data_IF_762597548069
#
_entry.id   IF_762597548069
#
_cell.length_a   1.000
_cell.length_b   1.000
_cell.length_c   1.000
_cell.angle_alpha   90.00
_cell.angle_beta   90.00
_cell.angle_gamma   90.00
#
_symmetry.space_group_name_H-M   'P 1'
#
loop_
_entity.id
_entity.type
_entity.pdbx_description
1 polymer ?
#
# COMPACT_ATOMS: atom_id res chain seq x y z
N UNK A 1 5.54 -10.64 46.86
CA UNK A 1 5.18 -9.04 46.54
C UNK A 1 3.57 -8.66 46.66
N UNK A 2 3.06 -7.80 46.67
CA UNK A 2 1.80 -7.03 46.34
C UNK A 2 0.95 -7.44 45.42
N UNK A 3 -0.33 -7.04 45.17
CA UNK A 3 -0.84 -6.68 44.20
C UNK A 3 -0.90 -4.87 44.05
N UNK A 4 -0.34 -4.76 43.44
CA UNK A 4 -0.39 -3.10 42.75
C UNK A 4 -1.23 -2.51 41.67
N UNK A 5 -2.31 -1.70 42.30
CA UNK A 5 -3.83 -1.33 40.97
C UNK A 5 -2.70 -1.14 39.91
N UNK A 6 -3.23 -1.44 38.82
CA UNK A 6 -3.24 -0.75 37.63
C UNK A 6 -3.55 0.72 37.09
N UNK A 7 -3.06 1.60 37.21
CA UNK A 7 -3.83 2.91 36.61
C UNK A 7 -2.60 3.78 35.94
N UNK A 8 -3.30 3.04 35.13
CA UNK A 8 -2.66 3.51 33.65
C UNK A 8 -1.62 2.79 32.50
N UNK A 9 -0.45 3.19 32.15
CA UNK A 9 0.69 2.12 31.64
C UNK A 9 1.58 1.90 32.55
N UNK A 10 1.79 0.76 32.38
CA UNK A 10 2.87 -0.19 33.21
C UNK A 10 3.96 -1.04 32.53
N UNK A 11 4.94 -0.57 32.55
CA UNK A 11 6.31 -1.07 31.67
C UNK A 11 7.54 -1.75 32.69
N UNK A 12 7.78 -3.58 32.05
CA UNK A 12 8.73 -3.97 32.68
C UNK A 12 9.82 -4.70 31.55
N UNK A 13 10.65 -4.43 31.82
CA UNK A 13 11.73 -4.95 31.03
C UNK A 13 12.30 -6.16 31.85
N UNK A 14 12.65 -7.75 31.49
CA UNK A 14 13.14 -8.72 32.34
C UNK A 14 13.26 -9.47 31.45
N UNK A 15 13.87 -10.68 31.42
CA UNK A 15 14.76 -11.87 30.28
C UNK A 15 14.49 -13.04 30.89
N UNK A 16 14.13 -14.23 30.20
CA UNK A 16 13.77 -15.49 30.40
C UNK A 16 15.26 -16.67 30.12
N UNK A 17 15.82 -17.23 30.55
CA UNK A 17 16.75 -18.32 30.25
C UNK A 17 16.89 -19.82 30.95
N UNK A 18 16.89 -20.73 29.81
CA UNK A 18 16.09 -21.75 30.09
C UNK A 18 17.35 -22.75 30.35
N UNK A 19 18.64 -22.27 29.59
CA UNK A 19 19.42 -22.67 30.41
C UNK A 19 20.35 -22.47 32.27
N UNK A 20 19.34 -21.77 32.30
CA UNK A 20 19.71 -21.60 33.84
C UNK A 20 18.60 -21.90 34.74
N UNK A 21 17.41 -22.56 34.49
CA UNK A 21 16.41 -22.82 34.83
C UNK A 21 15.10 -21.95 34.97
N UNK A 22 15.06 -20.54 34.35
CA UNK A 22 14.73 -19.64 34.37
C UNK A 22 13.60 -19.80 32.79
N UNK A 23 12.44 -20.62 33.19
CA UNK A 23 11.21 -20.88 31.80
C UNK A 23 10.30 -20.01 32.14
N UNK A 24 10.30 -19.19 33.37
CA UNK A 24 8.73 -18.07 33.31
C UNK A 24 9.20 -17.37 34.90
N UNK A 25 8.34 -16.23 34.09
CA UNK A 25 8.40 -14.91 35.25
C UNK A 25 6.69 -14.69 35.02
N UNK A 26 6.48 -14.38 36.49
CA UNK A 26 5.02 -14.09 37.21
C UNK A 26 5.15 -13.16 37.82
N UNK A 27 4.22 -12.04 37.07
CA UNK A 27 3.49 -10.90 37.20
C UNK A 27 2.23 -11.00 38.20
N UNK A 28 1.81 -9.87 39.06
CA UNK A 28 0.56 -9.69 39.34
C UNK A 28 0.19 -8.31 39.30
N UNK A 29 -1.26 -8.47 39.04
CA UNK A 29 -1.71 -6.81 38.96
C UNK A 29 -3.27 -6.72 39.57
N UNK A 30 -3.98 -5.41 39.91
CA UNK A 30 -5.14 -4.99 40.43
C UNK A 30 -5.64 -4.48 39.67
N UNK A 31 -7.10 -4.68 39.35
CA UNK A 31 -7.79 -3.74 38.41
C UNK A 31 -9.00 -3.46 39.35
N UNK A 32 -9.12 -1.85 39.86
CA UNK A 32 -10.31 -1.34 40.82
C UNK A 32 -10.96 -1.27 40.34
N UNK A 33 -11.92 -1.70 39.08
CA UNK A 33 -12.90 -1.63 38.55
C UNK A 33 -13.22 -2.79 37.19
N UNK A 34 -14.16 -2.21 36.30
CA UNK A 34 -13.79 -2.96 35.19
C UNK A 34 -14.01 -1.88 34.84
N UNK A 35 -12.56 -2.95 33.51
CA UNK A 35 -11.83 -1.35 32.53
C UNK A 35 -11.60 -2.45 31.19
N UNK A 36 -11.21 -1.95 30.33
CA UNK A 36 -10.36 -2.48 29.08
C UNK A 36 -9.05 -2.68 29.75
N UNK A 37 -8.50 -3.79 29.21
CA UNK A 37 -6.99 -4.27 29.70
C UNK A 37 -6.82 -4.66 28.48
N UNK A 38 -5.20 -4.34 28.25
CA UNK A 38 -4.43 -4.16 27.45
C UNK A 38 -3.23 -4.64 27.88
N UNK A 39 -1.97 -6.10 27.22
CA UNK A 39 -1.02 -6.17 27.35
C UNK A 39 -0.30 -6.17 26.09
N UNK A 40 0.95 -5.76 25.78
CA UNK A 40 2.04 -6.43 25.04
C UNK A 40 3.15 -6.85 25.80
N UNK A 41 3.76 -7.81 24.84
CA UNK A 41 5.38 -8.54 25.00
C UNK A 41 5.80 -8.59 23.62
N UNK A 42 6.99 -7.65 24.03
CA UNK A 42 7.93 -7.22 22.92
C UNK A 42 9.21 -7.41 22.58
N UNK A 43 10.01 -7.17 21.60
CA UNK A 43 11.42 -7.02 22.37
C UNK A 43 12.21 -8.30 22.24
N UNK A 44 11.30 -9.24 22.05
CA UNK A 44 11.54 -10.68 21.90
C UNK A 44 12.87 -11.35 20.81
N UNK A 45 13.82 -11.78 21.13
CA UNK A 45 14.57 -12.56 20.19
C UNK A 45 14.49 -13.96 20.30
N UNK A 46 13.57 -14.72 20.87
CA UNK A 46 13.35 -15.86 20.96
C UNK A 46 11.85 -16.30 21.37
N UNK A 47 10.98 -17.21 21.38
CA UNK A 47 9.45 -17.93 21.73
C UNK A 47 9.65 -17.32 23.36
N UNK A 48 8.23 -16.89 23.25
CA UNK A 48 7.57 -16.37 24.88
C UNK A 48 6.02 -16.50 25.02
N UNK A 49 5.31 -17.10 25.23
CA UNK A 49 3.94 -16.88 25.77
C UNK A 49 3.32 -16.14 26.49
N UNK A 50 2.32 -15.50 26.77
CA UNK A 50 1.59 -15.07 27.78
C UNK A 50 0.37 -15.81 28.32
N UNK A 51 -0.13 -15.86 29.41
CA UNK A 51 -0.91 -16.46 29.89
C UNK A 51 -1.72 -15.09 31.05
N UNK A 52 -3.08 -15.10 31.27
CA UNK A 52 -3.25 -14.13 32.35
C UNK A 52 -4.30 -15.00 33.19
N UNK A 53 -4.23 -15.23 34.54
CA UNK A 53 -4.79 -16.01 35.42
C UNK A 53 -5.77 -15.07 36.09
N UNK A 54 -7.06 -14.96 36.52
CA UNK A 54 -7.60 -14.43 37.84
C UNK A 54 -7.04 -15.40 39.23
N UNK A 55 -6.99 -14.71 40.42
CA UNK A 55 -6.70 -14.63 41.35
C UNK A 55 -7.92 -15.38 41.78
N UNK A 56 -8.80 -16.05 41.71
CA UNK A 56 -10.47 -16.64 42.04
C UNK A 56 -10.39 -17.30 43.43
N UNK A 57 -9.49 -18.10 44.09
CA UNK A 57 -9.26 -18.45 45.37
C UNK A 57 -8.49 -17.32 46.53
N UNK A 58 -8.47 -16.31 45.96
CA UNK A 58 -7.66 -15.26 47.25
C UNK A 58 -6.63 -15.96 47.72
N UNK A 59 -5.70 -16.70 47.72
CA UNK A 59 -4.43 -17.06 47.70
C UNK A 59 -3.48 -16.37 47.44
N UNK A 60 -3.47 -15.10 46.83
CA UNK A 60 -2.41 -14.37 45.88
C UNK A 60 -1.08 -14.86 45.55
N UNK A 61 -1.20 -16.59 45.55
CA UNK A 61 0.06 -16.94 44.90
C UNK A 61 -0.68 -17.52 43.13
N UNK A 62 0.27 -17.56 42.42
CA UNK A 62 -0.44 -18.41 41.13
C UNK A 62 -0.16 -19.58 41.22
N UNK A 63 -1.39 -20.73 41.03
CA UNK A 63 -1.15 -22.14 41.30
C UNK A 63 -2.21 -22.57 39.66
N UNK A 64 -1.31 -22.87 38.89
CA UNK A 64 -1.72 -23.75 37.57
C UNK A 64 -2.46 -24.34 37.52
N UNK A 65 -3.26 -25.13 38.21
CA UNK A 65 -4.33 -25.36 38.82
C UNK A 65 -5.40 -25.25 39.44
N UNK A 66 -5.52 -23.99 40.01
CA UNK A 66 -6.83 -23.39 40.81
C UNK A 66 -7.16 -22.68 40.35
N UNK A 67 -6.30 -21.46 39.57
CA UNK A 67 -6.49 -19.93 38.98
C UNK A 67 -6.98 -20.75 38.17
N UNK A 68 -8.20 -19.62 37.55
CA UNK A 68 -8.65 -19.40 36.05
C UNK A 68 -8.04 -18.66 35.13
N UNK A 69 -7.86 -19.68 34.29
CA UNK A 69 -6.90 -19.07 32.75
C UNK A 69 -8.31 -17.79 32.12
N UNK A 70 -7.92 -16.50 32.02
CA UNK A 70 -8.67 -15.96 31.37
C UNK A 70 -8.64 -15.88 30.23
N UNK A 71 -6.99 -15.56 29.61
CA UNK A 71 -7.16 -15.38 28.34
C UNK A 71 -5.27 -16.12 28.11
N UNK A 72 -4.59 -16.34 27.05
CA UNK A 72 -3.54 -16.30 26.69
C UNK A 72 -3.07 -15.71 25.28
N UNK A 73 -2.10 -15.26 24.70
CA UNK A 73 -1.67 -14.81 23.37
C UNK A 73 -0.55 -16.20 23.20
N UNK A 74 0.01 -16.87 22.57
CA UNK A 74 0.67 -18.26 21.86
C UNK A 74 1.21 -17.82 20.76
N UNK A 75 1.24 -16.75 20.12
CA UNK A 75 2.34 -16.16 18.64
C UNK A 75 3.99 -17.00 18.62
N UNK A 76 4.02 -17.80 17.59
CA UNK A 76 4.87 -18.59 17.52
C UNK A 76 6.07 -17.66 16.99
N UNK A 77 7.57 -18.23 17.41
CA UNK A 77 9.16 -17.57 17.17
C UNK A 77 9.08 -15.82 17.62
N UNK A 78 9.49 -15.43 17.49
CA UNK A 78 9.71 -14.22 18.31
C UNK A 78 8.10 -12.95 18.09
N UNK A 79 7.22 -13.19 17.47
CA UNK A 79 6.47 -12.47 17.05
C UNK A 79 6.07 -12.02 18.50
N UNK A 80 5.75 -10.35 18.46
CA UNK A 80 5.49 -9.73 19.48
C UNK A 80 3.95 -10.17 20.34
N UNK A 81 3.39 -10.63 21.30
CA UNK A 81 2.09 -10.98 22.20
C UNK A 81 1.57 -9.82 22.24
N UNK A 82 0.22 -10.07 21.98
CA UNK A 82 -0.83 -9.12 22.21
C UNK A 82 -2.16 -9.76 22.88
N UNK A 83 -2.84 -9.28 23.82
CA UNK A 83 -4.36 -9.40 24.88
C UNK A 83 -4.64 -7.96 24.57
N UNK A 84 -5.87 -7.81 24.06
CA UNK A 84 -6.80 -6.62 24.24
C UNK A 84 -8.06 -7.00 24.61
N UNK A 85 -8.71 -6.81 26.04
CA UNK A 85 -10.15 -7.11 26.38
C UNK A 85 -10.90 -5.72 26.56
N UNK A 86 -12.26 -6.40 26.06
CA UNK A 86 -13.09 -4.81 26.55
C UNK A 86 -13.48 -5.25 27.90
N UNK A 87 -13.99 -4.55 28.78
CA UNK A 87 -14.62 -4.88 30.31
C UNK A 87 -13.89 -5.96 30.79
N UNK A 88 -12.80 -6.14 31.26
CA UNK A 88 -12.04 -7.31 32.08
C UNK A 88 -12.39 -6.52 33.59
N UNK A 89 -13.06 -7.70 34.26
CA UNK A 89 -13.74 -7.43 35.87
C UNK A 89 -12.84 -6.82 36.78
N UNK A 90 -13.01 -6.00 37.96
CA UNK A 90 -12.60 -5.76 38.68
C UNK A 90 -12.25 -6.69 39.23
N UNK A 91 -10.61 -7.31 39.85
CA UNK A 91 -9.85 -8.45 40.59
C UNK A 91 -8.15 -8.11 40.58
N UNK A 92 -8.13 -9.77 41.34
CA UNK A 92 -6.60 -9.57 41.40
C UNK A 92 -6.51 -10.37 40.17
N UNK A 93 -5.14 -10.48 39.68
CA UNK A 93 -5.26 -11.00 38.32
C UNK A 93 -3.28 -11.59 38.24
N UNK A 94 -2.72 -12.65 37.60
CA UNK A 94 -1.76 -12.96 37.42
C UNK A 94 -1.33 -12.79 36.13
N UNK A 95 0.00 -12.13 35.21
CA UNK A 95 0.47 -12.84 34.24
C UNK A 95 1.90 -13.99 34.27
N UNK A 96 1.91 -14.47 34.01
CA UNK A 96 2.80 -15.28 33.23
C UNK A 96 3.00 -15.32 31.68
N UNK A 97 4.75 -15.20 32.06
CA UNK A 97 5.13 -15.04 30.65
C UNK A 97 6.21 -15.97 30.36
N UNK A 98 6.07 -17.27 29.51
CA UNK A 98 6.80 -18.22 29.51
C UNK A 98 7.58 -18.24 28.35
N UNK A 99 8.55 -19.24 28.48
CA UNK A 99 9.54 -19.40 27.22
C UNK A 99 8.82 -20.59 26.83
N UNK A 100 9.11 -20.57 25.27
CA UNK A 100 8.97 -21.86 24.24
C UNK A 100 9.85 -22.60 23.78
N UNK A 101 10.09 -23.64 24.22
CA UNK A 101 11.52 -24.19 23.87
C UNK A 101 12.84 -24.02 24.94
N UNK A 102 13.94 -24.35 24.47
CA UNK A 102 15.60 -24.24 24.87
C UNK A 102 15.70 -22.89 24.56
N UNK A 103 15.97 -21.38 24.97
CA UNK A 103 16.25 -20.41 24.90
C UNK A 103 16.28 -19.49 25.52
N UNK A 104 17.46 -18.30 25.12
CA UNK A 104 17.78 -17.29 26.20
C UNK A 104 16.91 -15.79 24.94
N UNK A 105 16.10 -14.99 25.91
CA UNK A 105 15.32 -13.86 25.13
C UNK A 105 15.19 -12.92 25.97
N UNK A 106 15.44 -11.72 26.04
CA UNK A 106 14.67 -10.49 26.77
C UNK A 106 13.37 -10.07 26.23
N UNK A 107 12.36 -9.66 27.02
CA UNK A 107 11.35 -8.81 27.06
C UNK A 107 10.87 -7.84 27.53
N UNK A 108 10.32 -6.97 26.69
CA UNK A 108 9.26 -5.79 27.19
C UNK A 108 8.03 -6.22 27.94
N UNK A 109 7.21 -6.18 28.90
CA UNK A 109 6.41 -6.68 29.06
C UNK A 109 5.80 -5.53 29.29
N UNK A 110 4.20 -5.12 28.91
CA UNK A 110 3.72 -3.58 29.22
C UNK A 110 2.24 -4.07 29.82
N UNK A 111 1.47 -3.51 30.16
CA UNK A 111 -0.06 -3.34 30.39
C UNK A 111 -0.64 -2.39 30.59
N UNK A 112 -1.61 -1.91 30.38
CA UNK A 112 -2.52 -0.74 30.40
C UNK A 112 -4.09 -0.70 30.39
N UNK A 113 -4.86 0.06 30.99
CA UNK A 113 -6.29 -0.04 30.89
C UNK A 113 -7.01 0.79 29.97
N UNK A 114 -5.38 2.09 29.24
CA UNK A 114 -6.35 2.83 28.23
C UNK A 114 -7.48 2.23 27.00
N UNK A 115 -8.10 2.55 26.98
CA UNK A 115 -9.06 2.95 25.55
C UNK A 115 -9.48 3.54 24.36
N UNK A 116 -8.96 3.83 23.48
CA UNK A 116 -8.53 2.16 22.46
C UNK A 116 -6.92 2.22 22.81
N UNK A 117 -6.67 0.90 23.01
CA UNK A 117 -5.21 0.76 23.34
C UNK A 117 -3.95 1.15 22.99
N UNK A 118 -3.78 1.93 23.73
CA UNK A 118 -1.98 2.73 23.47
C UNK A 118 -0.76 2.40 23.03
N UNK A 119 -0.91 0.47 22.77
CA UNK A 119 -0.15 -0.30 22.42
C UNK A 119 0.00 -0.62 20.97
N UNK A 120 1.62 -0.48 20.86
CA UNK A 120 1.55 -1.41 19.25
C UNK A 120 2.41 -2.26 18.70
N UNK A 121 2.12 -3.29 19.34
CA UNK A 121 2.43 -4.44 18.75
C UNK A 121 2.40 -4.88 17.54
N UNK A 122 3.74 -5.35 16.61
CA UNK A 122 3.63 -5.95 15.75
C UNK A 122 2.48 -7.49 15.48
N UNK A 123 1.04 -6.85 14.85
CA UNK A 123 0.52 -7.74 15.07
C UNK A 123 0.55 -8.61 13.63
N UNK A 124 0.86 -7.49 12.64
CA UNK A 124 0.63 -7.49 11.04
C UNK A 124 1.73 -7.36 10.62
N UNK A 125 2.87 -7.66 10.27
CA UNK A 125 4.08 -7.15 9.57
C UNK A 125 3.48 -7.22 8.28
N UNK A 126 3.66 -6.26 7.42
CA UNK A 126 3.06 -5.82 6.59
C UNK A 126 4.40 -5.57 5.23
N UNK A 127 5.47 -5.06 6.19
CA UNK A 127 6.80 -4.82 5.50
C UNK A 127 6.77 -3.41 4.69
N UNK A 128 7.53 -3.69 3.34
CA UNK A 128 7.50 -2.80 2.35
C UNK A 128 6.28 -2.20 2.01
N UNK A 129 5.62 -1.20 2.55
CA UNK A 129 3.87 -0.75 1.57
C UNK A 129 4.21 -0.42 0.23
N UNK A 130 4.43 -0.88 -1.15
CA UNK A 130 4.02 -0.37 -2.24
C UNK A 130 3.06 -0.71 -2.86
N UNK A 131 2.03 -0.18 -3.96
CA UNK A 131 0.80 -0.52 -4.35
C UNK A 131 -0.34 -0.66 -3.28
N UNK A 132 -1.05 -1.98 -3.60
CA UNK A 132 -2.15 -2.27 -3.05
C UNK A 132 -1.94 -3.74 -2.32
N UNK A 133 -2.31 -3.31 -0.43
CA UNK A 133 -2.80 -4.79 0.48
C UNK A 133 -3.72 -4.81 1.02
N UNK A 134 -4.26 -5.44 0.64
CA UNK A 134 -5.20 -5.90 1.80
C UNK A 134 -5.89 -7.10 2.52
N UNK A 135 -6.00 -6.58 4.00
CA UNK A 135 -6.18 -7.56 4.98
C UNK A 135 -7.77 -7.76 5.45
N UNK A 136 -7.85 -8.64 6.46
CA UNK A 136 -8.95 -9.57 6.50
C UNK A 136 -9.20 -9.84 8.27
N UNK A 137 -9.62 -8.75 8.72
CA UNK A 137 -9.46 -9.14 10.25
C UNK A 137 -10.35 -8.60 11.13
N UNK A 138 -10.63 -8.76 12.58
CA UNK A 138 -11.94 -8.98 13.14
C UNK A 138 -11.43 -8.09 14.55
N UNK A 139 -12.23 -7.37 15.23
CA UNK A 139 -12.23 -6.60 16.36
C UNK A 139 -13.87 -6.84 16.99
N UNK A 140 -13.51 -6.98 18.51
CA UNK A 140 -14.38 -7.31 19.21
C UNK A 140 -13.96 -7.70 20.71
N UNK A 141 -15.02 -7.77 21.62
CA UNK A 141 -14.55 -7.74 22.91
C UNK A 141 -13.33 -8.63 23.94
N UNK A 142 -13.16 -9.51 22.94
CA UNK A 142 -11.89 -10.68 23.49
C UNK A 142 -10.58 -10.23 22.61
N UNK A 143 -10.97 -9.10 21.67
CA UNK A 143 -9.66 -8.64 21.06
C UNK A 143 -10.08 -7.16 20.47
N UNK A 144 -9.85 -6.57 21.30
CA UNK A 144 -10.61 -5.05 20.87
C UNK A 144 -9.66 -3.54 19.72
N UNK A 145 -8.39 -4.34 19.62
CA UNK A 145 -7.32 -3.62 18.64
C UNK A 145 -6.45 -4.69 17.70
N UNK A 146 -6.61 -4.41 17.01
CA UNK A 146 -5.59 -4.93 15.46
C UNK A 146 -4.47 -3.99 14.67
N UNK A 147 -3.07 -4.58 15.21
CA UNK A 147 -2.05 -3.31 14.76
C UNK A 147 -1.62 -3.62 13.34
N UNK A 148 -1.13 -3.05 12.46
CA UNK A 148 -0.36 -3.27 11.30
C UNK A 148 1.14 -2.51 11.02
N UNK A 149 1.88 -3.15 11.11
CA UNK A 149 3.37 -2.34 10.29
C UNK A 149 3.62 -2.02 9.64
N UNK A 150 3.86 -0.89 8.60
CA UNK A 150 4.35 -1.03 7.64
C UNK A 150 5.36 0.03 7.32
N UNK A 151 6.61 -0.22 6.54
CA UNK A 151 7.37 0.53 5.85
C UNK A 151 6.97 1.41 4.94
N UNK A 152 7.57 3.29 4.75
CA UNK A 152 7.34 3.68 3.27
C UNK A 152 8.91 3.68 2.93
N UNK A 153 9.39 3.26 1.73
CA UNK A 153 10.88 3.30 1.12
C UNK A 153 11.31 4.44 1.15
N UNK A 154 10.32 5.09 0.50
CA UNK A 154 10.71 6.73 0.49
C UNK A 154 9.11 7.76 0.31
N UNK A 155 9.74 8.62 0.30
CA UNK A 155 8.44 9.95 0.90
C UNK A 155 6.93 9.35 -0.19
N UNK A 156 5.77 9.20 0.32
CA UNK A 156 4.80 8.56 -0.57
C UNK A 156 3.42 9.13 -0.01
N UNK A 157 2.65 9.11 -0.63
CA UNK A 157 1.09 9.03 -0.24
C UNK A 157 0.44 7.88 0.37
N UNK A 158 -0.40 7.92 0.93
CA UNK A 158 -1.11 6.62 1.82
C UNK A 158 -2.70 6.95 1.36
N UNK A 159 -3.21 6.03 1.16
CA UNK A 159 -4.87 5.63 1.01
C UNK A 159 -5.16 4.11 2.04
N UNK A 160 -6.07 4.66 2.72
CA UNK A 160 -6.37 3.86 3.41
C UNK A 160 -7.95 3.56 3.58
N UNK A 161 -8.21 2.59 3.48
CA UNK A 161 -10.40 1.64 3.32
C UNK A 161 -10.04 1.07 4.39
N UNK A 162 -11.06 0.99 5.75
CA UNK A 162 -11.64 0.15 5.98
C UNK A 162 -13.55 0.02 6.11
N UNK A 163 -13.54 -1.44 5.32
CA UNK A 163 -14.78 -1.62 5.38
C UNK A 163 -15.33 -3.07 5.53
N UNK A 164 -16.85 -3.12 5.51
CA UNK A 164 -17.39 -4.81 5.69
C UNK A 164 -17.71 -4.70 7.17
N UNK A 165 -18.26 -3.50 7.67
CA UNK A 165 -18.39 -4.16 8.96
C UNK A 165 -19.57 -4.26 9.28
N UNK A 166 -19.60 -5.03 10.08
CA UNK A 166 -21.58 -5.20 10.64
C UNK A 166 -21.62 -4.81 12.07
N UNK A 167 -20.38 -4.28 12.96
CA UNK A 167 -20.29 -3.00 13.82
C UNK A 167 -19.17 -1.74 14.20
N UNK A 168 -19.79 -0.93 14.77
CA UNK A 168 -18.70 0.22 14.75
C UNK A 168 -17.13 -0.11 14.95
N UNK A 169 -16.57 0.01 14.19
CA UNK A 169 -14.55 0.08 14.32
C UNK A 169 -13.86 0.90 13.48
N UNK A 170 -13.03 1.78 14.41
CA UNK A 170 -12.41 3.07 13.88
C UNK A 170 -11.13 2.47 13.71
N UNK A 171 -10.17 3.48 12.59
CA UNK A 171 -8.62 3.31 12.56
C UNK A 171 -7.86 4.24 12.65
N UNK A 172 -6.97 4.29 13.23
CA UNK A 172 -6.01 5.36 12.98
C UNK A 172 -4.65 4.83 12.65
N UNK A 173 -3.75 5.52 11.99
CA UNK A 173 -2.24 6.08 11.87
C UNK A 173 -1.53 6.58 12.58
N UNK A 174 -0.49 5.89 13.04
CA UNK A 174 0.87 6.32 13.69
C UNK A 174 2.23 6.05 13.58
N UNK A 175 2.71 7.53 13.56
CA UNK A 175 4.38 7.52 12.94
C UNK A 175 5.12 7.36 14.63
N UNK A 176 5.14 6.33 14.93
CA UNK A 176 6.15 5.91 16.34
C UNK A 176 7.54 6.17 15.96
N UNK A 177 7.81 7.54 16.40
CA UNK A 177 9.19 8.30 15.84
C UNK A 177 10.12 8.19 16.77
N UNK A 178 10.00 7.14 18.16
CA UNK A 178 11.10 6.44 19.51
C UNK A 178 11.12 5.16 19.30
N UNK A 179 10.23 4.40 18.36
CA UNK A 179 10.22 3.23 18.05
C UNK A 179 10.14 2.26 19.34
N UNK A 180 9.15 3.07 21.07
CA UNK A 180 9.04 2.74 22.28
C UNK A 180 7.69 1.58 21.71
N UNK A 181 7.02 1.27 20.74
CA UNK A 181 5.84 0.61 20.61
C UNK A 181 4.39 1.09 21.32
N UNK A 182 4.37 2.38 21.79
CA UNK A 182 3.75 3.20 22.34
C UNK A 182 2.92 4.53 21.92
N UNK A 183 1.70 4.87 22.14
CA UNK A 183 1.64 6.01 21.18
C UNK A 183 1.81 6.74 22.44
N UNK A 184 2.28 7.90 21.64
CA UNK A 184 3.05 9.11 22.13
C UNK A 184 1.89 10.13 22.12
N UNK A 185 1.88 11.81 22.51
CA UNK A 185 1.55 12.95 22.16
C UNK A 185 2.30 13.56 20.23
N UNK A 186 1.53 13.57 19.70
CA UNK A 186 1.91 13.83 18.44
C UNK A 186 1.98 12.57 17.24
N UNK A 187 2.30 11.47 17.59
CA UNK A 187 2.60 10.20 17.09
C UNK A 187 1.32 9.42 15.99
N UNK A 188 0.19 10.37 16.57
CA UNK A 188 -1.26 9.98 15.79
C UNK A 188 -1.11 11.11 14.43
N UNK A 189 -0.92 10.53 13.12
CA UNK A 189 -1.06 11.86 12.28
C UNK A 189 -2.29 11.34 11.37
N UNK A 190 -3.38 10.43 11.81
CA UNK A 190 -4.55 10.61 11.21
C UNK A 190 -5.39 9.59 11.86
N UNK A 191 -6.52 9.86 12.34
CA UNK A 191 -7.74 9.08 12.24
C UNK A 191 -9.17 9.33 11.51
N UNK A 192 -10.09 8.29 11.42
CA UNK A 192 -11.27 7.96 10.79
C UNK A 192 -12.68 7.42 11.83
N UNK A 193 -13.27 7.90 12.74
CA UNK A 193 -14.48 7.23 13.44
C UNK A 193 -15.78 7.47 12.75
N UNK A 194 -16.16 7.24 11.61
CA UNK A 194 -17.13 7.27 11.20
C UNK A 194 -18.33 6.20 11.77
N UNK A 195 -19.11 6.84 12.45
CA UNK A 195 -20.19 6.26 13.27
C UNK A 195 -21.05 4.79 12.05
N UNK A 196 -20.91 3.09 12.95
CA UNK A 196 -21.76 2.86 12.72
C UNK A 196 -21.32 1.90 11.64
N UNK A 197 -21.64 1.38 10.72
CA UNK A 197 -20.99 0.74 10.06
C UNK A 197 -20.26 1.11 8.47
N UNK A 198 -20.44 2.46 8.54
CA UNK A 198 -19.82 3.46 7.60
C UNK A 198 -18.00 2.98 7.59
N UNK A 199 -17.79 3.16 5.77
CA UNK A 199 -16.35 3.29 5.85
C UNK A 199 -15.46 4.05 6.64
N UNK A 200 -14.82 3.36 7.01
CA UNK A 200 -13.51 4.92 7.14
C UNK A 200 -12.46 4.85 5.75
N UNK A 201 -12.06 5.74 6.24
CA UNK A 201 -10.98 6.46 4.76
C UNK A 201 -10.23 7.55 5.52
N UNK A 202 -8.80 7.32 5.13
CA UNK A 202 -7.83 7.88 5.58
C UNK A 202 -6.86 8.22 4.14
N UNK A 203 -6.51 9.45 3.88
CA UNK A 203 -6.06 10.00 2.38
C UNK A 203 -5.34 11.12 3.31
N UNK A 204 -3.60 10.30 3.66
CA UNK A 204 -2.54 10.75 3.74
C UNK A 204 -1.50 11.48 2.23
N UNK A 205 -1.32 13.19 2.34
CA UNK A 205 -0.17 12.96 1.38
C UNK A 205 1.39 13.43 2.12
N UNK A 206 2.38 13.32 0.93
CA UNK A 206 3.88 13.14 1.58
C UNK A 206 4.17 13.31 2.43
N UNK A 207 4.02 12.19 3.21
CA UNK A 207 4.70 11.09 4.00
C UNK A 207 6.16 11.01 3.95
N UNK A 208 6.89 11.44 5.04
CA UNK A 208 8.55 11.13 4.57
C UNK A 208 8.35 9.14 5.00
N UNK A 209 9.55 8.98 4.13
CA UNK A 209 10.00 7.69 4.75
C UNK A 209 10.46 7.50 5.99
N UNK A 210 9.71 6.22 6.40
CA UNK A 210 9.59 5.89 7.43
C UNK A 210 9.23 4.64 7.86
N UNK A 211 8.72 3.91 9.15
CA UNK A 211 8.11 3.20 9.72
C UNK A 211 6.69 3.47 10.21
N UNK A 212 5.40 2.66 10.04
CA UNK A 212 4.26 3.30 10.37
C UNK A 212 3.37 2.32 10.90
N UNK A 213 2.42 2.91 11.51
CA UNK A 213 1.60 1.57 11.87
C UNK A 213 -0.02 2.27 11.65
N UNK A 214 -0.71 0.83 11.63
CA UNK A 214 -2.29 1.39 11.49
C UNK A 214 -2.67 0.78 12.69
N UNK A 215 -3.45 1.54 12.99
CA UNK A 215 -4.33 0.33 14.24
C UNK A 215 -6.09 0.71 13.92
N UNK A 216 -6.76 -0.61 13.77
CA UNK A 216 -7.68 -0.41 13.57
C UNK A 216 -8.22 -0.98 15.41
N UNK A 217 -9.35 -0.43 15.53
CA UNK A 217 -9.96 -0.53 17.75
C UNK A 217 -11.51 -0.63 16.95
N UNK A 218 -12.06 -1.17 17.74
CA UNK A 218 -13.30 -1.61 18.35
C UNK A 218 -13.52 -0.06 19.26
N UNK A 219 -14.59 0.47 18.13
CA UNK A 219 -15.57 1.11 19.16
C UNK A 219 -16.97 0.24 19.76
N UNK A 220 -17.44 0.27 19.12
CA UNK A 220 -18.72 -0.88 19.91
C UNK A 220 -19.16 -2.11 18.94
N UNK A 221 -19.20 -3.11 19.90
CA UNK A 221 -19.80 -4.21 19.01
C UNK A 221 -18.79 -5.43 18.27
N UNK A 222 -19.06 -6.83 18.13
CA UNK A 222 -17.98 -7.14 17.16
C UNK A 222 -18.44 -6.70 15.68
N UNK A 223 -16.96 -6.82 15.30
CA UNK A 223 -17.14 -7.00 14.12
C UNK A 223 -16.00 -7.34 12.95
N UNK A 224 -16.17 -8.18 11.97
CA UNK A 224 -15.36 -8.26 10.73
C UNK A 224 -14.59 -7.06 10.11
N UNK A 225 -13.54 -7.22 9.46
CA UNK A 225 -13.66 -5.63 8.60
C UNK A 225 -12.90 -6.28 7.29
N UNK A 226 -12.43 -5.54 6.33
CA UNK A 226 -11.18 -5.67 5.23
C UNK A 226 -10.53 -4.01 5.56
N UNK A 227 -9.52 -4.73 5.43
CA UNK A 227 -8.09 -2.76 5.82
C UNK A 227 -7.52 -2.80 4.01
N UNK A 228 -7.62 -1.98 3.47
CA UNK A 228 -7.30 -1.93 2.42
C UNK A 228 -6.19 -0.52 2.55
N UNK A 229 -4.49 -0.84 2.17
CA UNK A 229 -3.62 0.12 2.28
C UNK A 229 -3.17 0.21 1.19
N UNK A 230 -3.01 1.84 0.16
CA UNK A 230 -2.72 1.15 -1.02
C UNK A 230 -1.36 2.90 -1.33
N UNK A 231 -0.54 2.57 -1.57
CA UNK A 231 0.06 3.28 -2.07
C UNK A 231 0.58 3.87 -3.64
N UNK A 232 0.05 4.95 -3.63
CA UNK A 232 0.20 5.13 -5.41
C UNK A 232 1.28 5.44 -5.84
N UNK A 233 1.75 5.04 -7.13
CA UNK A 233 2.65 5.03 -8.17
C UNK A 233 2.82 5.70 -9.10
N UNK A 234 3.83 6.31 -9.54
CA UNK A 234 3.97 6.59 -11.40
C UNK A 234 4.82 5.55 -11.71
N UNK A 235 4.08 5.06 -12.55
CA UNK A 235 5.30 4.35 -13.05
C UNK A 235 5.48 4.66 -14.72
N UNK A 236 6.62 4.14 -15.38
CA UNK A 236 6.76 4.08 -17.01
C UNK A 236 6.79 2.95 -17.71
N UNK A 237 6.54 2.55 -18.91
CA UNK A 237 6.35 1.52 -19.12
C UNK A 237 6.50 1.55 -20.58
N UNK A 238 6.86 0.35 -21.66
CA UNK A 238 7.17 0.21 -22.71
C UNK A 238 6.23 -0.80 -23.18
N UNK A 239 4.87 -0.68 -24.08
CA UNK A 239 4.38 -2.14 -24.77
C UNK A 239 5.22 -2.13 -26.23
N UNK A 240 5.08 -3.35 -26.05
CA UNK A 240 5.86 -3.90 -27.35
C UNK A 240 4.49 -5.28 -28.37
N UNK A 241 4.66 -4.96 -29.20
CA UNK A 241 3.52 -5.58 -30.40
C UNK A 241 4.13 -6.78 -30.73
N UNK A 242 5.58 -7.13 -30.50
CA UNK A 242 6.05 -8.53 -31.16
C UNK A 242 6.39 -8.85 -32.13
N UNK A 243 6.05 -8.06 -33.21
CA UNK A 243 6.76 -7.73 -34.24
C UNK A 243 7.89 -6.71 -34.76
N UNK A 244 8.09 -6.24 -33.29
CA UNK A 244 9.18 -5.21 -33.53
C UNK A 244 8.95 -3.75 -33.44
N UNK A 245 7.56 -3.32 -33.27
CA UNK A 245 6.98 -2.30 -33.37
C UNK A 245 6.68 -1.85 -30.91
N UNK A 246 6.67 -0.41 -30.99
CA UNK A 246 6.56 -0.57 -29.60
C UNK A 246 5.83 0.86 -29.14
N UNK A 247 5.24 1.49 -28.75
CA UNK A 247 4.89 2.84 -27.53
C UNK A 247 5.51 2.59 -26.40
N UNK A 248 5.69 3.67 -25.95
CA UNK A 248 6.07 4.25 -24.42
C UNK A 248 5.45 5.00 -24.02
N UNK A 249 5.14 5.26 -22.57
CA UNK A 249 4.40 6.00 -21.49
C UNK A 249 4.54 6.24 -20.20
N UNK A 250 4.03 6.38 -19.46
CA UNK A 250 3.63 6.57 -18.09
C UNK A 250 2.32 6.46 -17.22
N UNK A 251 2.17 5.95 -16.23
CA UNK A 251 0.52 6.04 -15.56
C UNK A 251 0.78 6.37 -14.02
N UNK A 252 -0.25 5.87 -13.51
CA UNK A 252 -0.46 6.15 -12.05
C UNK A 252 -1.41 5.01 -11.76
N UNK A 253 -0.88 4.32 -10.96
CA UNK A 253 -1.11 2.75 -10.09
C UNK A 253 -2.76 3.56 -9.53
N UNK A 254 -3.53 2.58 -9.97
CA UNK A 254 -4.70 2.77 -9.20
C UNK A 254 -5.41 1.50 -7.54
N UNK A 255 -6.04 1.79 -6.54
CA UNK A 255 -6.37 0.73 -6.27
C UNK A 255 -6.74 -0.77 -6.44
N UNK A 256 -5.83 -1.56 -6.28
CA UNK A 256 -6.11 -2.77 -6.51
C UNK A 256 -5.24 -3.60 -7.54
N UNK A 257 -4.64 -1.96 -8.17
CA UNK A 257 -3.55 -2.35 -9.13
C UNK A 257 -1.87 -2.91 -8.74
N UNK A 258 -1.33 -3.76 -9.22
CA UNK A 258 0.00 -4.19 -8.34
C UNK A 258 1.00 -4.31 -9.97
N UNK A 259 1.88 -2.88 -9.96
CA UNK A 259 2.73 -2.73 -10.80
C UNK A 259 3.93 -2.19 -10.39
N UNK A 260 4.73 -3.35 -10.33
CA UNK A 260 6.35 -3.09 -10.00
C UNK A 260 7.72 -2.87 -11.36
N UNK A 261 8.57 -2.35 -10.91
CA UNK A 261 9.39 -1.85 -11.49
C UNK A 261 10.07 -3.31 -12.40
N UNK A 262 10.77 -3.54 -13.06
CA UNK A 262 10.96 -4.91 -13.61
C UNK A 262 10.20 -5.87 -14.61
N UNK A 263 8.69 -5.21 -13.79
CA UNK A 263 8.06 -6.56 -14.33
C UNK A 263 7.97 -6.51 -15.72
N UNK A 264 7.18 -7.79 -16.36
CA UNK A 264 6.84 -7.76 -17.75
C UNK A 264 5.65 -8.14 -17.52
N UNK A 265 4.27 -7.76 -18.13
CA UNK A 265 2.94 -8.21 -18.85
C UNK A 265 2.41 -8.19 -19.78
N UNK A 266 2.44 -9.58 -19.80
CA UNK A 266 1.67 -10.40 -21.23
C UNK A 266 0.30 -9.73 -21.01
N UNK A 267 -0.12 -9.50 -22.30
CA UNK A 267 -1.83 -9.36 -22.68
C UNK A 267 -1.83 -10.87 -23.28
N UNK A 268 -3.80 -10.99 -22.68
CA UNK A 268 -3.81 -12.20 -22.43
C UNK A 268 -4.54 -12.21 -24.21
N UNK A 269 -4.60 -11.31 -25.23
CA UNK A 269 -5.18 -11.52 -26.50
C UNK A 269 -4.14 -11.27 -27.11
N UNK A 270 -4.54 -11.45 -28.66
CA UNK A 270 -3.84 -10.98 -29.59
C UNK A 270 -3.93 -9.60 -30.06
N UNK A 271 -3.04 -9.17 -30.46
CA UNK A 271 -3.12 -7.42 -31.24
C UNK A 271 -3.80 -7.75 -32.61
N UNK A 272 -3.49 -6.74 -33.53
CA UNK A 272 -3.94 -6.83 -35.28
C UNK A 272 -3.02 -7.88 -35.44
N UNK A 273 -1.92 -7.28 -35.36
CA UNK A 273 -0.73 -8.19 -36.12
C UNK A 273 -0.80 -9.36 -35.38
N UNK A 274 -1.29 -10.09 -34.99
CA UNK A 274 -1.72 -11.17 -34.52
C UNK A 274 -0.35 -12.19 -33.77
N UNK A 275 -0.13 -11.09 -32.67
CA UNK A 275 1.26 -11.55 -31.93
C UNK A 275 0.29 -11.10 -30.47
N UNK A 276 1.30 -11.60 -29.26
CA UNK A 276 0.95 -11.74 -28.15
C UNK A 276 1.71 -10.22 -27.78
N UNK A 277 0.96 -8.95 -27.67
CA UNK A 277 2.03 -7.59 -26.90
C UNK A 277 2.20 -8.36 -25.51
N UNK A 278 3.61 -7.72 -24.79
CA UNK A 278 3.49 -7.11 -23.64
C UNK A 278 3.82 -6.15 -22.94
N UNK A 279 3.95 -5.69 -21.92
CA UNK A 279 4.18 -4.32 -20.97
C UNK A 279 5.69 -5.08 -20.58
N UNK A 280 6.67 -4.14 -20.73
CA UNK A 280 7.71 -4.24 -20.15
C UNK A 280 7.75 -2.49 -18.73
N UNK A 281 7.63 -2.74 -17.35
CA UNK A 281 7.84 -1.67 -16.39
C UNK A 281 9.36 -1.04 -15.90
N UNK A 282 9.44 -0.11 -17.07
CA UNK A 282 10.79 0.33 -16.58
C UNK A 282 11.00 0.66 -15.20
N UNK A 283 10.11 1.42 -14.55
CA UNK A 283 10.24 1.77 -13.22
C UNK A 283 8.77 2.51 -12.42
N UNK A 284 8.96 2.29 -10.90
CA UNK A 284 7.41 2.37 -10.37
C UNK A 284 7.98 2.94 -9.28
N UNK A 285 7.58 4.26 -9.35
CA UNK A 285 7.83 5.20 -8.00
C UNK A 285 6.58 5.78 -6.95
N UNK A 286 6.48 5.76 -5.85
CA UNK A 286 5.74 6.35 -4.74
C UNK A 286 5.51 7.85 -5.28
N UNK A 287 4.03 8.57 -5.34
CA UNK A 287 4.08 10.35 -5.54
C UNK A 287 4.04 10.47 -4.33
N UNK A 288 3.96 11.76 -4.67
CA UNK A 288 3.79 12.43 -2.85
C UNK A 288 2.59 13.68 -3.68
N UNK A 289 2.55 13.87 -4.72
CA UNK A 289 2.01 15.25 -5.62
C UNK A 289 1.22 13.85 -5.97
N UNK A 290 -0.38 14.70 -6.48
CA UNK A 290 -1.21 14.25 -7.14
C UNK A 290 -2.14 12.69 -7.21
N UNK A 291 -2.80 12.74 -6.07
CA UNK A 291 -4.08 11.28 -6.12
C UNK A 291 -5.27 11.22 -7.17
N UNK A 292 -5.38 12.63 -8.31
CA UNK A 292 -6.44 12.91 -9.13
C UNK A 292 -6.03 12.08 -10.22
N UNK A 293 -4.92 11.50 -10.36
CA UNK A 293 -4.48 10.52 -11.84
C UNK A 293 -4.54 9.33 -11.59
N UNK A 294 -5.23 8.60 -10.62
CA UNK A 294 -5.37 7.18 -10.56
C UNK A 294 -5.91 6.84 -11.60
N UNK A 295 -5.08 5.78 -12.29
CA UNK A 295 -5.32 4.65 -12.95
C UNK A 295 -5.14 5.29 -14.60
N UNK A 296 -5.06 6.90 -14.26
CA UNK A 296 -4.44 7.30 -15.67
C UNK A 296 -3.31 7.08 -16.42
N UNK A 297 -2.91 6.80 -17.65
CA UNK A 297 -2.10 6.55 -18.74
C UNK A 297 -2.05 7.31 -19.68
N UNK A 298 -1.02 7.91 -20.39
CA UNK A 298 -0.28 8.65 -21.18
C UNK A 298 0.38 7.90 -21.97
N UNK A 299 0.24 8.29 -23.39
CA UNK A 299 1.51 7.15 -24.22
C UNK A 299 2.09 8.93 -24.94
N UNK A 300 3.31 9.24 -24.57
CA UNK A 300 3.92 10.03 -25.75
C UNK A 300 4.80 9.54 -26.56
N UNK A 301 5.37 8.61 -26.51
CA UNK A 301 6.14 8.01 -27.97
C UNK A 301 5.65 6.72 -28.78
N UNK A 302 5.90 6.64 -29.68
CA UNK A 302 5.26 5.40 -30.65
C UNK A 302 6.43 5.43 -31.76
N UNK A 303 7.29 3.99 -31.89
CA UNK A 303 8.15 3.83 -32.42
C UNK A 303 7.29 2.70 -33.82
N UNK A 304 7.39 3.28 -34.69
CA UNK A 304 6.90 2.25 -36.16
C UNK A 304 8.14 1.76 -36.75
N UNK A 305 7.98 0.06 -37.06
CA UNK A 305 8.79 -0.39 -38.06
C UNK A 305 9.29 -0.32 -39.31
N UNK A 306 8.18 -0.39 -39.26
CA UNK A 306 7.96 -0.16 -41.07
C UNK A 306 8.98 1.11 -41.69
N UNK A 307 8.61 2.18 -40.99
CA UNK A 307 9.05 3.23 -41.70
C UNK A 307 10.80 3.36 -40.95
N UNK A 308 10.69 3.05 -39.91
CA UNK A 308 12.26 3.59 -38.98
C UNK A 308 12.16 4.78 -37.82
N UNK A 309 10.38 5.53 -38.36
CA UNK A 309 10.43 6.46 -37.40
C UNK A 309 9.74 6.47 -36.22
N UNK A 310 10.20 7.27 -35.26
CA UNK A 310 9.67 7.64 -33.69
C UNK A 310 8.83 9.21 -33.86
N UNK A 311 7.74 9.03 -33.02
CA UNK A 311 6.43 9.86 -32.81
C UNK A 311 6.78 10.17 -31.72
N UNK A 312 7.31 11.74 -30.95
CA UNK A 312 7.54 11.90 -29.81
C UNK A 312 7.30 13.32 -29.45
N UNK A 313 7.30 13.65 -27.96
CA UNK A 313 7.17 15.19 -27.78
C UNK A 313 8.35 15.85 -28.01
N UNK A 314 9.38 15.63 -28.80
CA UNK A 314 10.83 16.23 -28.16
C UNK A 314 10.30 17.36 -29.20
N UNK A 315 10.76 18.61 -28.25
CA UNK A 315 10.46 19.83 -29.54
C UNK A 315 11.81 20.48 -30.22
N UNK A 316 12.67 19.66 -30.06
CA UNK A 316 14.39 19.93 -30.70
C UNK A 316 13.99 19.14 -32.20
N UNK A 317 13.34 18.82 -32.22
CA UNK A 317 13.59 18.16 -33.66
C UNK A 317 14.60 18.08 -35.06
N UNK A 318 15.19 17.08 -35.32
CA UNK A 318 15.63 17.23 -36.38
C UNK A 318 16.43 15.99 -36.32
N UNK A 319 16.67 15.08 -35.15
CA UNK A 319 17.76 13.66 -35.63
C UNK A 319 16.84 12.63 -36.50
N UNK A 320 17.43 12.23 -37.05
CA UNK A 320 17.30 11.22 -38.26
C UNK A 320 16.26 9.95 -37.42
N UNK A 321 15.29 9.51 -37.85
CA UNK A 321 14.28 8.76 -37.17
C UNK A 321 13.17 9.30 -36.43
N UNK A 322 13.09 10.40 -36.11
CA UNK A 322 12.06 11.00 -35.49
C UNK A 322 10.78 11.63 -36.73
N UNK A 323 9.54 11.90 -36.71
CA UNK A 323 8.50 12.34 -37.64
C UNK A 323 8.51 13.77 -36.96
N UNK A 324 9.26 14.87 -37.51
CA UNK A 324 8.58 16.32 -37.36
C UNK A 324 9.12 16.76 -39.16
N UNK A 325 7.69 17.73 -39.77
CA UNK A 325 8.32 18.17 -40.95
C UNK A 325 9.12 19.65 -40.26
N UNK A 326 10.50 19.46 -40.84
CA UNK A 326 11.94 20.44 -40.97
C UNK A 326 11.07 22.07 -41.59
N UNK A 327 10.18 22.05 -42.39
CA UNK A 327 10.07 23.50 -41.98
C UNK A 327 8.19 24.11 -41.47
N UNK A 328 8.15 23.08 -40.23
CA UNK A 328 7.04 23.40 -39.76
C UNK A 328 7.34 22.58 -38.04
N UNK A 329 7.99 23.09 -37.21
CA UNK A 329 8.88 22.16 -35.73
C UNK A 329 8.03 22.25 -34.93
N UNK A 330 7.48 21.44 -34.20
CA UNK A 330 7.00 21.12 -33.03
C UNK A 330 6.00 22.45 -32.44
N UNK A 331 5.14 22.24 -32.35
CA UNK A 331 4.39 23.44 -31.21
C UNK A 331 3.19 22.80 -30.41
N UNK A 332 3.61 22.94 -29.12
CA UNK A 332 3.31 22.31 -27.49
C UNK A 332 2.13 22.66 -27.22
N UNK A 333 1.41 23.72 -28.23
CA UNK A 333 -0.17 24.37 -28.17
C UNK A 333 -1.08 23.88 -29.66
N UNK A 334 -0.45 23.18 -30.22
CA UNK A 334 -1.17 22.91 -31.02
C UNK A 334 -0.98 21.54 -31.75
N UNK A 335 0.15 20.66 -31.40
CA UNK A 335 0.35 19.73 -31.86
C UNK A 335 0.53 18.95 -30.68
N UNK A 336 -0.13 17.37 -30.52
CA UNK A 336 -0.36 16.70 -29.58
C UNK A 336 -0.09 14.88 -29.86
N UNK A 337 0.83 15.19 -28.98
CA UNK A 337 0.74 12.92 -29.12
C UNK A 337 0.22 12.72 -27.83
N UNK A 338 -1.38 12.25 -28.19
CA UNK A 338 -1.83 12.02 -26.50
C UNK A 338 -2.81 10.51 -26.77
N UNK A 339 -2.03 9.46 -26.78
CA UNK A 339 -2.80 8.19 -25.91
C UNK A 339 -3.04 8.38 -24.39
N UNK A 340 -4.64 8.52 -24.08
CA UNK A 340 -5.10 8.38 -23.18
C UNK A 340 -5.57 7.44 -22.44
N UNK A 341 -5.62 6.65 -21.23
CA UNK A 341 -5.65 5.74 -20.97
C UNK A 341 -6.92 6.05 -19.48
N UNK A 342 -7.70 5.85 -18.68
CA UNK A 342 -8.11 6.07 -17.43
C UNK A 342 -8.08 4.49 -16.58
N UNK A 343 -8.18 3.99 -16.78
CA UNK A 343 -8.36 2.08 -15.65
C UNK A 343 -7.31 1.29 -15.82
N UNK A 344 -5.96 1.97 -15.65
CA UNK A 344 -4.51 1.51 -15.46
C UNK A 344 -4.04 0.80 -16.78
N UNK A 345 -3.11 0.09 -17.18
CA UNK A 345 -2.42 -0.40 -18.69
C UNK A 345 -3.27 -1.16 -19.62
N UNK A 346 -3.71 -0.97 -20.78
CA UNK A 346 -4.36 -1.63 -21.28
C UNK A 346 -5.69 -0.50 -21.92
N UNK A 347 -6.11 0.44 -21.06
CA UNK A 347 -6.88 1.41 -21.39
C UNK A 347 -6.22 3.01 -22.41
N UNK A 348 -5.15 2.72 -22.56
CA UNK A 348 -4.56 3.70 -23.64
C UNK A 348 -4.91 3.14 -25.09
N UNK A 349 -5.50 4.88 -25.31
CA UNK A 349 -5.64 4.74 -27.17
C UNK A 349 -5.21 6.00 -27.31
N UNK A 350 -5.06 5.93 -28.56
CA UNK A 350 -5.30 7.81 -28.64
C UNK A 350 -4.32 7.74 -30.26
N UNK A 351 -4.04 9.01 -30.24
CA UNK A 351 -3.51 9.34 -31.91
C UNK A 351 -2.01 10.13 -31.37
N UNK A 352 -1.28 9.62 -32.50
CA UNK A 352 0.14 10.11 -32.40
C UNK A 352 0.00 10.85 -33.18
N UNK A 353 0.49 12.67 -33.37
CA UNK A 353 1.37 13.22 -34.43
C UNK A 353 -0.02 14.08 -34.67
N UNK A 354 -0.50 15.51 -34.83
CA UNK A 354 -1.29 16.30 -36.18
C UNK A 354 0.42 17.28 -36.07
N UNK A 355 0.75 17.64 -37.45
CA UNK A 355 1.34 18.81 -36.99
C UNK A 355 0.42 19.68 -37.72
N UNK A 356 0.37 20.96 -36.86
CA UNK A 356 -0.31 22.08 -37.24
C UNK A 356 -0.33 22.53 -38.45
N UNK A 357 -0.48 21.83 -39.69
CA UNK A 357 -0.63 22.09 -40.87
C UNK A 357 -1.74 23.13 -40.76
N UNK A 358 -1.45 24.59 -41.12
CA UNK A 358 -2.55 25.58 -41.55
C UNK A 358 -3.20 24.95 -42.75
N UNK A 359 -4.61 24.65 -42.46
CA UNK A 359 -5.74 24.10 -43.61
C UNK A 359 -4.97 24.79 -45.15
N UNK A 360 -4.64 24.28 -45.95
CA UNK A 360 -4.91 24.72 -47.18
C UNK A 360 -6.12 25.61 -47.50
N UNK A 361 -6.13 27.00 -48.04
CA UNK A 361 -7.33 27.91 -48.03
C UNK A 361 -8.14 27.31 -48.35
N UNK A 362 -9.87 26.39 -48.02
CA UNK A 362 -10.95 26.03 -48.56
C UNK A 362 -10.82 24.67 -47.49
N UNK A 363 -10.35 24.06 -46.89
CA UNK A 363 -10.37 22.81 -46.17
C UNK A 363 -10.08 23.40 -44.32
N UNK A 364 -11.56 22.56 -44.15
CA UNK A 364 -11.56 22.76 -42.88
C UNK A 364 -11.60 21.41 -42.28
N UNK A 365 -10.43 21.04 -41.99
CA UNK A 365 -10.29 19.31 -41.84
C UNK A 365 -8.49 19.13 -41.16
N UNK A 366 -8.76 18.54 -39.68
CA UNK A 366 -7.58 17.71 -39.63
C UNK A 366 -6.54 17.46 -40.62
N UNK A 367 -5.81 17.35 -40.23
CA UNK A 367 -4.46 16.22 -41.60
C UNK A 367 -4.57 15.18 -41.27
N UNK A 368 -5.34 14.03 -41.81
CA UNK A 368 -5.69 12.82 -42.25
C UNK A 368 -4.23 12.51 -42.70
N UNK A 369 -3.38 12.51 -42.83
CA UNK A 369 -2.18 12.09 -43.79
C UNK A 369 -0.92 11.36 -42.42
N UNK A 370 -0.92 12.25 -41.30
CA UNK A 370 0.29 12.14 -40.44
C UNK A 370 -0.17 11.58 -39.11
N UNK A 371 -1.28 10.89 -38.87
CA UNK A 371 -2.00 10.23 -37.81
C UNK A 371 -1.33 8.28 -37.55
N UNK A 372 -0.82 8.08 -36.64
CA UNK A 372 -0.85 6.72 -35.96
C UNK A 372 -2.24 6.33 -34.73
N UNK A 373 -3.51 5.76 -35.04
CA UNK A 373 -4.15 5.48 -34.25
C UNK A 373 -3.50 4.00 -33.56
N UNK A 374 -3.35 4.33 -32.04
CA UNK A 374 -2.72 2.95 -31.57
C UNK A 374 -3.97 3.05 -30.55
N UNK A 375 -3.56 1.63 -29.87
CA UNK A 375 -4.26 0.79 -28.15
C UNK A 375 -3.93 -0.45 -28.08
N UNK A 376 -4.25 -0.48 -27.19
CA UNK A 376 -3.37 -2.16 -26.60
C UNK A 376 -4.00 -3.55 -27.36
N UNK A 377 -4.82 -3.43 -28.35
CA UNK A 377 -5.54 -4.31 -29.60
C UNK A 377 -4.80 -3.80 -30.79
N UNK A 378 -5.27 -2.26 -31.41
CA UNK A 378 -4.61 -1.54 -32.71
C UNK A 378 -3.33 -1.21 -32.39
N UNK A 379 -2.68 -1.62 -33.62
CA UNK A 379 -1.36 -0.92 -33.86
C UNK A 379 -1.45 -0.42 -34.75
N UNK A 380 -0.90 0.90 -35.52
CA UNK A 380 -0.76 1.76 -36.85
C UNK A 380 0.44 1.69 -37.52
N UNK A 381 0.27 1.86 -38.12
CA UNK A 381 1.40 2.04 -39.46
C UNK A 381 1.34 3.49 -39.37
N UNK A 382 3.11 4.07 -39.73
CA UNK A 382 2.84 5.32 -39.50
C UNK A 382 3.35 6.10 -41.73
N UNK A 383 2.29 6.26 -42.14
CA UNK A 383 2.48 6.68 -43.34
C UNK A 383 3.25 7.94 -43.86
N UNK A 384 4.32 7.27 -44.72
CA UNK A 384 5.39 8.67 -44.79
C UNK A 384 5.17 9.92 -45.46
N UNK A 385 5.14 11.31 -45.54
CA UNK A 385 5.40 12.38 -46.23
C UNK A 385 5.67 11.79 -47.67
N UNK A 386 6.59 11.20 -48.11
CA UNK A 386 7.48 11.37 -49.24
C UNK A 386 6.55 10.22 -50.04
N UNK A 387 5.34 9.76 -49.77
CA UNK A 387 5.04 9.23 -50.77
C UNK A 387 4.07 9.91 -51.86
N UNK A 388 3.86 10.90 -51.89
CA UNK A 388 3.55 11.66 -52.64
C UNK A 388 4.28 12.59 -53.62
N UNK A 389 5.85 12.48 -53.45
CA UNK A 389 6.20 12.92 -54.62
C UNK A 389 6.64 12.23 -56.13
N UNK A 390 5.90 11.11 -56.47
CA UNK A 390 6.04 10.48 -57.35
C UNK A 390 4.25 10.31 -57.95
N UNK A 391 3.86 11.42 -58.47
CA UNK A 391 2.36 11.83 -59.14
C UNK A 391 2.54 13.43 -59.86
N UNK A 392 3.83 13.73 -60.28
CA UNK A 392 4.06 15.04 -60.88
C UNK A 392 5.44 14.59 -61.96
N UNK A 393 4.85 13.39 -62.89
CA UNK A 393 5.63 13.21 -64.34
C UNK A 393 4.48 13.71 -65.44
N UNK A 394 4.73 14.83 -66.17
CA UNK A 394 3.86 14.73 -67.77
C UNK A 394 2.67 15.50 -68.04
N UNK A 395 3.26 17.37 -67.74
CA UNK A 395 2.55 17.64 -69.10
C UNK A 395 2.96 18.40 -70.23
N UNK A 396 3.28 18.23 -71.30
CA UNK A 396 4.46 18.63 -71.98
C UNK A 396 4.36 20.17 -72.07
N UNK A 397 5.17 20.94 -72.44
CA UNK A 397 5.73 22.31 -73.08
C UNK A 397 4.36 23.21 -73.66
#
# INVERSE_FOLDING_TARGET
MTFTLLDGTRTINNSLNTSNGDFKDRFKFRLGETSNFNLALTNMSADADIRIYRDSNGSRELEDNVDELVVSSLRSGSQDEAINLESLEAGNYFVQVRAFGEIATNYQLRMSTEDPSNFLPTEIEVGALTGSKTFNGSVGSDNTADTYRFNLISAGNLELSLYGLSADADVRVVHDSNNNDLIDFGEVIATSTNAGTSTETINLTGLDAGDYLVQVYQYSGATNYTLDLYTPALYHFTYQYGDGEYYKGYGYTQPGEEIAAGERIYQSSANETGHIGYYDINSATPITNHLSFAGQVVVNEYYDLETGYIADDNIMGGTQGHLHDPDYPFDATRDFNVGRGYTGLGSEGGIVHTDGHPSLPGMSGVDTTTFAVFDNSIEADMIPITAMSMSMSAMPM
#
